data_IF_808126468886
#
_entry.id   IF_808126468886
#
_cell.length_a   1.000
_cell.length_b   1.000
_cell.length_c   1.000
_cell.angle_alpha   90.00
_cell.angle_beta   90.00
_cell.angle_gamma   90.00
#
_symmetry.space_group_name_H-M   'P 1'
#
loop_
_entity.id
_entity.type
_entity.pdbx_description
1 polymer ?
#
# COMPACT_ATOMS: atom_id res chain seq x y z
N UNK A 1 2.06 -23.39 -12.47
CA UNK A 1 0.72 -23.00 -12.81
C UNK A 1 0.09 -24.17 -11.47
N UNK A 2 -0.33 -23.47 -11.03
CA UNK A 2 -1.61 -24.29 -9.83
C UNK A 2 -2.75 -24.61 -10.79
N UNK A 3 -3.26 -26.44 -10.13
CA UNK A 3 -4.49 -26.48 -11.02
C UNK A 3 -5.51 -26.15 -10.01
N UNK A 4 -6.86 -26.30 -10.00
CA UNK A 4 -8.08 -26.20 -9.65
C UNK A 4 -8.33 -27.70 -8.37
N UNK A 5 -8.03 -27.13 -7.15
CA UNK A 5 -7.79 -28.37 -6.38
C UNK A 5 -6.01 -27.82 -5.28
N UNK A 6 -5.57 -27.62 -5.74
CA UNK A 6 -4.01 -27.17 -5.25
C UNK A 6 -4.65 -26.23 -3.89
N UNK A 7 -4.13 -26.49 -2.40
CA UNK A 7 -4.04 -25.85 -1.66
C UNK A 7 -4.07 -24.26 -1.88
N UNK A 8 -4.44 -23.03 -1.22
CA UNK A 8 -4.64 -21.48 -1.23
C UNK A 8 -3.78 -21.43 -0.84
N UNK A 9 -3.22 -20.04 -0.65
CA UNK A 9 -2.37 -19.85 0.13
C UNK A 9 -2.30 -19.90 1.72
N UNK A 10 -3.79 -19.22 2.37
CA UNK A 10 -4.28 -19.77 3.70
C UNK A 10 -4.17 -20.71 3.83
N UNK A 11 -4.50 -22.29 3.10
CA UNK A 11 -4.24 -23.58 3.56
C UNK A 11 -3.31 -23.43 3.70
N UNK A 12 -1.79 -22.89 3.52
CA UNK A 12 -0.59 -23.39 3.05
C UNK A 12 -0.06 -22.49 4.81
N UNK A 13 0.01 -21.66 4.55
CA UNK A 13 0.14 -20.77 5.87
C UNK A 13 -0.30 -21.41 7.21
N UNK A 14 -1.55 -21.83 7.06
CA UNK A 14 -2.42 -22.88 8.25
C UNK A 14 -1.47 -23.99 8.57
N UNK A 15 -1.23 -24.88 7.68
CA UNK A 15 -0.52 -26.00 7.81
C UNK A 15 0.70 -25.86 8.21
N UNK A 16 1.28 -24.80 7.98
CA UNK A 16 2.64 -24.19 8.18
C UNK A 16 2.84 -24.12 9.61
N UNK A 17 1.99 -23.19 10.29
CA UNK A 17 1.26 -22.62 11.57
C UNK A 17 1.43 -23.90 12.37
N UNK A 18 0.17 -24.98 11.90
CA UNK A 18 -0.08 -25.83 12.46
C UNK A 18 1.52 -27.01 13.13
N UNK A 19 1.97 -26.74 12.31
CA UNK A 19 3.55 -27.98 11.89
C UNK A 19 4.46 -27.00 12.70
N UNK A 20 4.69 -25.65 12.80
CA UNK A 20 5.33 -25.24 13.61
C UNK A 20 4.96 -25.10 15.43
N UNK A 21 3.51 -25.23 15.26
CA UNK A 21 3.02 -25.47 17.12
C UNK A 21 3.81 -26.60 17.55
N UNK A 22 4.28 -27.72 16.95
CA UNK A 22 4.95 -29.10 17.48
C UNK A 22 6.19 -28.88 17.65
N UNK A 23 6.87 -27.34 17.40
CA UNK A 23 8.28 -27.03 17.53
C UNK A 23 8.90 -26.02 18.24
N UNK A 24 8.39 -26.28 19.70
CA UNK A 24 8.43 -25.24 20.92
C UNK A 24 9.49 -24.42 21.03
N UNK A 25 10.67 -24.95 20.56
CA UNK A 25 11.56 -24.32 20.48
C UNK A 25 12.21 -23.45 19.13
N UNK A 26 11.44 -23.17 18.97
CA UNK A 26 11.32 -21.99 17.34
C UNK A 26 9.84 -21.58 17.34
N UNK A 27 10.35 -20.19 17.33
CA UNK A 27 9.13 -18.73 17.12
C UNK A 27 9.39 -18.68 15.34
N UNK A 28 8.11 -19.34 14.91
CA UNK A 28 7.69 -18.94 13.60
C UNK A 28 6.60 -18.30 13.66
N UNK A 29 6.93 -17.31 12.35
CA UNK A 29 5.87 -16.59 11.71
C UNK A 29 5.28 -16.48 10.58
N UNK A 30 4.22 -16.53 9.94
CA UNK A 30 4.08 -17.15 9.00
C UNK A 30 3.11 -16.15 8.51
N UNK A 31 3.54 -15.14 7.32
CA UNK A 31 3.32 -13.89 6.88
C UNK A 31 2.54 -14.37 5.32
N UNK A 32 1.28 -13.49 4.87
CA UNK A 32 1.46 -13.72 3.37
C UNK A 32 2.46 -11.83 2.71
N UNK A 33 3.14 -12.72 1.58
CA UNK A 33 3.93 -11.66 0.98
C UNK A 33 2.96 -11.14 0.85
N UNK A 34 3.93 -9.91 0.74
CA UNK A 34 2.73 -7.98 0.31
C UNK A 34 2.71 -8.25 -1.10
N UNK A 35 1.41 -7.53 -1.04
CA UNK A 35 0.79 -7.46 -2.69
C UNK A 35 1.10 -6.79 -3.82
N UNK A 36 2.42 -5.85 -3.40
CA UNK A 36 3.12 -5.22 -3.95
C UNK A 36 4.73 -5.34 -3.99
N UNK A 37 4.98 -6.32 -5.30
CA UNK A 37 6.77 -6.73 -4.98
C UNK A 37 7.07 -5.48 -4.74
N UNK A 38 7.90 -5.31 -3.57
CA UNK A 38 8.84 -4.23 -3.16
C UNK A 38 8.46 -3.31 -2.30
N UNK A 39 6.96 -3.12 -1.97
CA UNK A 39 6.18 -2.46 -1.10
C UNK A 39 6.20 -3.17 0.26
N UNK A 40 7.05 -3.26 0.90
CA UNK A 40 6.90 -4.30 2.44
C UNK A 40 7.09 -4.98 2.23
N UNK A 41 7.57 -5.71 3.67
CA UNK A 41 7.68 -6.87 3.80
C UNK A 41 6.76 -8.71 3.84
N UNK A 42 6.17 -8.28 4.18
CA UNK A 42 4.74 -8.60 4.68
C UNK A 42 3.72 -8.22 4.45
N UNK A 43 2.16 -9.21 3.76
CA UNK A 43 0.89 -8.65 3.58
C UNK A 43 0.32 -8.21 4.69
N UNK A 44 -0.54 -7.39 5.05
CA UNK A 44 -1.06 -6.52 6.06
C UNK A 44 -0.70 -5.58 6.35
N UNK A 45 -0.55 -4.56 7.79
CA UNK A 45 -0.47 -3.89 7.96
C UNK A 45 0.95 -3.76 8.49
N UNK A 46 1.81 -2.80 8.06
CA UNK A 46 3.69 -2.32 8.51
C UNK A 46 3.71 -1.08 9.11
N UNK A 47 3.92 -1.33 10.32
CA UNK A 47 4.64 -0.23 11.40
C UNK A 47 5.79 0.00 11.69
N UNK A 48 6.38 0.71 11.87
CA UNK A 48 7.84 0.90 13.04
C UNK A 48 7.55 1.80 14.30
N UNK A 49 7.73 0.73 15.26
CA UNK A 49 8.06 2.01 16.45
C UNK A 49 9.36 1.95 16.67
N UNK A 50 9.85 3.60 16.94
CA UNK A 50 10.98 3.88 16.89
C UNK A 50 11.46 4.62 18.10
N UNK A 51 12.53 4.36 18.87
CA UNK A 51 13.59 5.10 19.41
C UNK A 51 13.67 6.46 19.41
N UNK A 52 13.06 7.40 19.61
CA UNK A 52 13.49 8.81 19.28
C UNK A 52 14.00 9.85 20.94
N UNK A 53 14.68 10.58 20.78
CA UNK A 53 15.19 11.43 21.37
C UNK A 53 16.51 10.70 22.41
N UNK A 54 16.23 10.56 23.73
CA UNK A 54 17.28 9.82 24.57
C UNK A 54 16.79 8.54 24.74
N UNK A 55 15.21 7.79 24.09
CA UNK A 55 15.01 6.49 24.25
C UNK A 55 16.01 5.15 24.06
N UNK A 56 16.39 4.26 24.68
CA UNK A 56 17.56 3.54 24.75
C UNK A 56 16.69 2.13 24.19
N UNK A 57 17.62 0.87 24.03
CA UNK A 57 17.10 -0.33 23.49
C UNK A 57 16.17 -0.67 23.91
N UNK A 58 16.67 -0.52 25.53
CA UNK A 58 15.72 -1.87 26.04
C UNK A 58 14.51 -0.51 26.48
N UNK A 59 14.23 0.76 26.32
CA UNK A 59 12.74 1.23 26.40
C UNK A 59 11.91 0.73 25.13
N UNK A 60 12.62 0.96 23.87
CA UNK A 60 11.76 -0.02 22.57
C UNK A 60 11.40 -1.31 22.93
N UNK A 61 12.37 -2.46 23.62
CA UNK A 61 12.16 -3.50 23.68
C UNK A 61 10.55 -3.50 25.00
N UNK A 62 10.34 -2.59 26.03
CA UNK A 62 9.31 -2.72 26.72
C UNK A 62 8.34 -2.21 26.20
N UNK A 63 8.47 -1.31 25.40
CA UNK A 63 7.48 -0.21 24.47
C UNK A 63 6.63 -1.42 23.54
N UNK A 64 7.63 -2.55 22.85
CA UNK A 64 7.15 -3.01 21.93
C UNK A 64 6.28 -4.38 22.82
N UNK A 65 6.37 -4.63 23.90
CA UNK A 65 6.00 -5.94 24.43
C UNK A 65 5.10 -5.32 24.78
N UNK A 66 4.80 -3.90 25.30
CA UNK A 66 3.60 -2.96 25.86
C UNK A 66 2.38 -3.17 24.86
N UNK A 67 2.98 -2.55 23.85
CA UNK A 67 2.26 -2.37 22.24
C UNK A 67 1.61 -3.77 22.02
N UNK A 68 2.37 -4.84 22.19
CA UNK A 68 1.92 -6.10 21.11
C UNK A 68 0.95 -6.56 22.45
N UNK A 69 1.22 -6.37 23.72
CA UNK A 69 -0.07 -6.97 24.96
C UNK A 69 -1.14 -6.39 24.56
N UNK A 70 -1.01 -5.03 24.41
CA UNK A 70 -2.77 -4.48 24.31
C UNK A 70 -3.02 -4.53 22.79
N UNK A 71 -2.19 -4.70 21.82
CA UNK A 71 -2.57 -4.67 20.17
C UNK A 71 -3.31 -6.06 19.66
N UNK A 72 -3.23 -7.19 21.10
CA UNK A 72 -3.73 -8.05 20.78
C UNK A 72 -5.10 -8.74 21.33
N UNK A 73 -5.29 -7.87 22.29
CA UNK A 73 -6.57 -7.42 23.06
C UNK A 73 -7.53 -6.65 22.07
N UNK A 74 -7.36 -5.98 20.95
CA UNK A 74 -7.82 -5.58 20.55
C UNK A 74 -9.08 -6.08 19.37
N UNK A 75 -10.28 -5.76 19.04
CA UNK A 75 -11.07 -6.59 18.37
C UNK A 75 -10.86 -6.45 17.03
N UNK A 76 -10.65 -5.01 16.72
CA UNK A 76 -9.75 -4.25 15.45
C UNK A 76 -8.88 -5.26 14.95
N UNK A 77 -7.98 -6.12 15.60
CA UNK A 77 -7.02 -6.92 15.09
C UNK A 77 -7.11 -8.04 14.86
N UNK A 78 -6.77 -8.92 13.94
CA UNK A 78 -6.92 -10.54 13.48
C UNK A 78 -5.56 -11.16 14.24
N UNK A 79 -4.40 -10.77 14.12
CA UNK A 79 -2.98 -10.84 14.34
C UNK A 79 -1.98 -9.73 14.29
N UNK A 80 -1.32 -9.32 15.33
CA UNK A 80 0.13 -8.90 15.58
C UNK A 80 0.90 -9.13 16.28
N UNK A 81 2.33 -8.81 15.33
CA UNK A 81 3.03 -9.94 15.65
C UNK A 81 4.67 -8.61 15.17
N UNK A 82 5.76 -8.46 16.10
CA UNK A 82 7.11 -8.01 15.94
C UNK A 82 8.16 -9.09 15.18
N UNK A 83 9.36 -8.79 14.45
CA UNK A 83 10.49 -9.76 14.36
C UNK A 83 11.00 -9.01 14.71
N UNK A 84 11.19 -8.34 15.76
CA UNK A 84 12.26 -7.96 16.57
C UNK A 84 12.77 -8.99 17.90
N UNK A 85 13.93 -9.55 17.49
CA UNK A 85 14.51 -10.09 18.34
C UNK A 85 15.39 -9.46 19.42
N UNK A 86 14.77 -9.59 20.74
CA UNK A 86 16.21 -8.83 21.94
C UNK A 86 16.43 -9.46 23.37
N UNK A 87 16.27 -10.83 23.10
CA UNK A 87 16.63 -11.73 23.86
C UNK A 87 17.47 -12.79 23.51
N UNK A 88 18.32 -12.95 21.92
CA UNK A 88 19.09 -14.20 21.74
C UNK A 88 19.67 -14.88 22.74
N UNK A 89 20.29 -15.90 23.32
CA UNK A 89 21.36 -16.23 23.77
C UNK A 89 22.60 -16.01 23.30
N UNK A 90 23.83 -15.45 23.71
CA UNK A 90 25.06 -14.90 23.19
C UNK A 90 26.32 -15.59 24.16
N UNK A 91 27.03 -15.63 23.92
CA UNK A 91 28.21 -15.69 24.35
C UNK A 91 28.77 -14.50 24.24
N UNK A 92 29.07 -14.27 25.71
CA UNK A 92 30.42 -12.54 25.52
C UNK A 92 31.64 -13.48 26.07
N UNK A 93 32.85 -12.98 25.20
CA UNK A 93 34.33 -13.45 25.12
C UNK A 93 34.83 -11.94 25.72
N UNK A 94 35.03 -11.65 26.96
CA UNK A 94 35.59 -10.65 27.87
C UNK A 94 37.27 -11.12 27.50
N UNK A 95 38.06 -9.89 26.55
CA UNK A 95 39.53 -10.59 26.05
C UNK A 95 40.01 -9.61 27.43
N UNK A 96 41.31 -10.73 28.01
CA UNK A 96 42.44 -10.07 28.63
C UNK A 96 43.47 -9.22 27.90
N UNK A 97 43.04 -8.02 27.36
CA UNK A 97 43.88 -7.54 26.90
C UNK A 97 45.44 -7.01 27.13
N UNK A 98 45.32 -6.90 28.42
CA UNK A 98 47.05 -6.80 28.91
C UNK A 98 47.59 -8.15 29.24
N UNK A 99 46.97 -9.64 28.76
CA UNK A 99 47.73 -10.38 29.09
C UNK A 99 47.95 -11.06 27.66
N UNK A 100 47.05 -10.63 26.69
CA UNK A 100 47.43 -10.57 24.80
C UNK A 100 48.69 -9.54 24.77
N UNK A 101 48.36 -8.82 25.40
CA UNK A 101 49.52 -7.43 24.77
C UNK A 101 51.31 -8.10 25.41
N UNK A 102 50.83 -8.88 26.49
CA UNK A 102 52.23 -8.98 27.24
C UNK A 102 52.88 -10.39 26.34
N UNK A 103 51.39 -11.48 25.66
CA UNK A 103 52.04 -12.74 25.04
C UNK A 103 52.73 -11.79 23.48
N UNK A 104 52.11 -10.74 23.17
CA UNK A 104 52.61 -10.14 21.55
C UNK A 104 51.76 -10.70 20.71
N UNK A 105 50.31 -10.46 21.07
CA UNK A 105 49.50 -10.73 20.57
C UNK A 105 48.72 -9.82 19.84
N UNK A 106 48.44 -9.70 18.28
CA UNK A 106 47.69 -8.54 18.22
C UNK A 106 46.03 -8.66 18.38
N UNK A 107 45.29 -7.87 19.07
CA UNK A 107 43.87 -7.53 19.20
C UNK A 107 42.96 -7.82 17.96
N UNK A 108 43.65 -7.62 16.80
CA UNK A 108 43.05 -8.09 15.35
C UNK A 108 43.43 -9.50 15.18
N UNK A 109 44.45 -10.01 15.62
CA UNK A 109 44.55 -11.50 15.51
C UNK A 109 43.72 -12.35 16.06
N UNK A 110 43.39 -12.03 17.69
CA UNK A 110 42.33 -12.66 18.51
C UNK A 110 40.64 -12.58 17.69
N UNK A 111 40.71 -11.11 16.80
CA UNK A 111 39.14 -11.13 17.13
C UNK A 111 38.77 -11.79 15.37
N UNK A 112 40.07 -11.63 14.45
CA UNK A 112 40.35 -12.33 12.81
C UNK A 112 40.05 -13.67 13.22
N UNK A 113 40.28 -14.75 14.37
CA UNK A 113 40.40 -15.73 14.19
C UNK A 113 39.14 -16.23 15.06
N UNK A 114 38.85 -15.55 16.25
CA UNK A 114 36.69 -15.70 16.53
C UNK A 114 36.20 -15.29 14.94
N UNK A 115 36.45 -14.66 13.99
CA UNK A 115 35.63 -14.37 13.18
C UNK A 115 35.45 -15.08 12.21
N UNK A 116 36.44 -16.01 11.92
CA UNK A 116 36.88 -16.82 10.68
C UNK A 116 36.40 -18.14 10.98
N UNK A 117 36.46 -18.84 12.41
CA UNK A 117 36.29 -19.95 12.91
C UNK A 117 34.27 -19.90 13.40
N UNK A 118 34.21 -18.90 13.98
CA UNK A 118 32.79 -18.91 14.52
C UNK A 118 31.62 -18.12 13.59
N UNK A 119 31.97 -16.51 13.42
CA UNK A 119 31.08 -15.90 12.48
C UNK A 119 31.08 -16.45 10.81
N UNK A 120 32.31 -17.26 10.33
CA UNK A 120 32.28 -17.21 9.06
C UNK A 120 33.52 -15.86 8.12
N UNK A 121 34.04 -16.16 7.37
CA UNK A 121 34.65 -15.69 6.30
C UNK A 121 34.57 -15.72 4.49
N UNK A 122 34.31 -14.53 4.40
CA UNK A 122 34.25 -14.21 2.76
C UNK A 122 35.34 -14.24 2.27
N UNK A 123 35.31 -15.31 1.87
CA UNK A 123 36.94 -15.74 0.79
C UNK A 123 37.16 -15.18 -0.81
N UNK A 124 35.79 -15.61 -1.51
CA UNK A 124 36.03 -15.47 -2.69
C UNK A 124 34.81 -15.22 -3.64
N UNK A 125 34.34 -15.46 -4.70
CA UNK A 125 33.50 -15.80 -5.53
C UNK A 125 33.86 -16.68 -6.34
N UNK A 126 33.08 -17.67 -7.19
CA UNK A 126 32.91 -18.45 -8.19
C UNK A 126 31.69 -18.37 -8.89
N UNK A 127 31.75 -18.59 -10.57
CA UNK A 127 30.62 -18.43 -11.35
C UNK A 127 30.08 -19.85 -11.49
N UNK A 128 29.15 -20.23 -11.45
CA UNK A 128 28.81 -21.71 -11.92
C UNK A 128 27.10 -21.35 -12.24
N UNK A 129 27.00 -22.57 -13.49
CA UNK A 129 25.67 -22.67 -14.00
C UNK A 129 24.93 -20.81 -14.35
N UNK A 130 25.47 -19.81 -14.69
CA UNK A 130 25.28 -18.65 -15.14
C UNK A 130 24.83 -17.68 -13.46
N UNK A 131 25.58 -17.92 -12.36
CA UNK A 131 25.11 -17.78 -10.66
C UNK A 131 26.25 -17.62 -10.38
N UNK A 132 26.72 -16.38 -9.44
CA UNK A 132 27.47 -16.10 -9.08
C UNK A 132 27.57 -16.94 -7.53
N UNK A 133 28.32 -17.87 -6.93
CA UNK A 133 28.54 -18.52 -5.69
C UNK A 133 29.40 -17.70 -5.01
N UNK A 134 29.22 -17.61 -3.60
CA UNK A 134 29.92 -16.94 -2.57
C UNK A 134 30.52 -18.29 -1.88
N UNK A 135 32.26 -18.13 -1.46
CA UNK A 135 32.68 -18.80 -0.92
C UNK A 135 33.36 -18.37 0.57
N UNK A 136 32.71 -19.43 1.56
CA UNK A 136 32.64 -19.03 3.10
C UNK A 136 33.32 -19.83 3.47
N UNK A 137 34.17 -19.75 4.75
CA UNK A 137 35.23 -20.30 5.75
C UNK A 137 34.42 -20.37 6.96
N UNK A 138 34.44 -21.25 7.74
CA UNK A 138 34.13 -21.32 9.09
C UNK A 138 34.33 -22.45 9.65
N UNK A 139 34.01 -22.93 10.95
CA UNK A 139 34.43 -24.03 11.44
C UNK A 139 33.35 -25.14 11.67
N UNK A 140 33.07 -26.16 11.23
CA UNK A 140 32.24 -27.15 11.25
C UNK A 140 31.14 -27.15 12.40
N UNK A 141 29.99 -27.44 12.49
CA UNK A 141 28.81 -26.94 13.36
C UNK A 141 29.07 -27.72 14.87
N UNK A 142 29.93 -29.18 15.00
CA UNK A 142 30.05 -29.87 16.24
C UNK A 142 31.64 -29.07 16.95
N UNK A 143 32.50 -27.90 16.05
CA UNK A 143 33.56 -27.58 16.79
C UNK A 143 33.28 -25.87 17.05
N UNK A 144 31.72 -25.41 17.04
CA UNK A 144 31.07 -23.95 16.98
C UNK A 144 29.80 -24.18 18.07
N UNK A 145 29.41 -25.36 18.76
CA UNK A 145 28.23 -25.64 19.16
C UNK A 145 28.62 -24.70 20.82
N UNK A 146 29.27 -25.21 21.76
CA UNK A 146 29.21 -24.86 22.85
C UNK A 146 30.55 -24.25 23.33
N UNK A 147 30.55 -22.86 24.33
CA UNK A 147 31.93 -22.45 24.88
C UNK A 147 33.00 -23.16 25.29
N UNK A 148 32.88 -24.32 25.37
CA UNK A 148 34.47 -25.24 25.60
C UNK A 148 34.94 -25.09 24.61
N UNK A 149 34.17 -25.08 23.06
CA UNK A 149 35.16 -25.10 21.80
C UNK A 149 35.76 -23.76 21.73
N UNK A 150 35.86 -22.93 22.21
CA UNK A 150 36.70 -21.75 22.13
C UNK A 150 38.39 -22.66 22.41
N UNK A 151 38.46 -23.11 23.56
CA UNK A 151 39.94 -23.97 23.52
C UNK A 151 40.28 -24.58 22.29
N UNK A 152 39.53 -24.67 21.83
CA UNK A 152 40.11 -25.34 19.93
C UNK A 152 40.58 -24.44 19.25
N UNK A 153 40.47 -23.47 19.13
CA UNK A 153 41.39 -22.25 18.44
C UNK A 153 42.34 -21.89 19.24
N UNK A 154 43.11 -21.19 18.24
CA UNK A 154 44.56 -20.87 18.34
C UNK A 154 45.01 -19.76 17.66
N UNK A 155 45.75 -18.97 18.39
CA UNK A 155 46.10 -17.90 18.26
C UNK A 155 47.78 -17.73 18.44
N UNK A 156 48.42 -16.94 17.32
CA UNK A 156 50.10 -17.28 16.81
C UNK A 156 50.54 -15.71 18.06
N UNK A 157 50.94 -16.06 18.85
CA UNK A 157 52.21 -14.98 19.39
C UNK A 157 53.23 -14.37 18.75
N UNK A 158 53.95 -12.65 18.54
CA UNK A 158 54.91 -12.77 17.77
C UNK A 158 55.93 -13.58 18.23
N UNK A 159 56.65 -14.89 19.00
CA UNK A 159 57.55 -15.64 19.15
C UNK A 159 57.08 -16.94 18.34
N UNK A 160 55.93 -16.90 17.44
CA UNK A 160 55.35 -18.29 16.88
C UNK A 160 54.95 -19.32 17.37
N UNK A 161 54.68 -18.88 18.52
CA UNK A 161 54.05 -20.00 19.64
C UNK A 161 52.30 -20.16 19.44
N UNK A 162 51.45 -20.67 19.22
CA UNK A 162 50.20 -21.06 19.98
C UNK A 162 49.50 -21.07 20.95
N UNK A 163 48.48 -20.38 21.08
CA UNK A 163 47.87 -20.05 22.57
C UNK A 163 46.58 -20.44 22.09
N UNK A 164 45.59 -21.06 22.77
CA UNK A 164 44.30 -21.10 22.75
C UNK A 164 43.42 -19.73 23.49
N UNK A 165 41.86 -19.42 22.37
CA UNK A 165 41.50 -18.35 22.89
C UNK A 165 40.65 -18.29 24.39
N UNK A 166 41.27 -19.65 24.86
CA UNK A 166 40.34 -19.60 26.44
C UNK A 166 41.75 -19.17 27.59
N UNK A 167 42.62 -19.25 26.74
CA UNK A 167 44.29 -18.92 27.90
C UNK A 167 43.92 -16.97 27.41
N UNK A 168 43.29 -16.29 26.93
CA UNK A 168 43.29 -14.98 26.34
C UNK A 168 41.99 -14.42 27.05
N UNK A 169 41.38 -14.45 28.22
CA UNK A 169 39.91 -14.10 28.42
C UNK A 169 39.25 -15.04 28.84
N UNK A 170 37.82 -14.60 29.35
CA UNK A 170 36.87 -15.23 29.68
C UNK A 170 35.52 -15.51 28.91
N UNK A 171 34.88 -16.51 29.43
CA UNK A 171 33.15 -16.35 28.32
C UNK A 171 32.14 -16.50 29.59
N UNK A 172 31.23 -15.90 29.12
CA UNK A 172 30.08 -15.78 29.88
C UNK A 172 28.76 -16.06 29.11
N UNK A 173 27.70 -16.38 29.34
CA UNK A 173 26.47 -16.40 28.38
C UNK A 173 25.78 -14.95 28.81
N UNK A 174 25.09 -14.46 28.16
CA UNK A 174 24.33 -12.95 27.96
C UNK A 174 23.11 -13.22 26.98
N UNK A 175 22.48 -12.52 26.97
CA UNK A 175 21.35 -12.14 26.05
C UNK A 175 21.11 -11.18 25.23
N UNK A 176 20.96 -10.77 24.00
CA UNK A 176 21.54 -9.57 23.31
C UNK A 176 20.42 -9.73 21.95
N UNK A 177 20.33 -8.22 21.40
CA UNK A 177 19.52 -8.43 19.58
C UNK A 177 20.47 -9.05 19.15
N UNK A 178 19.90 -9.94 17.82
CA UNK A 178 20.25 -10.53 16.33
C UNK A 178 20.54 -9.87 16.23
N UNK A 179 19.54 -8.56 15.65
CA UNK A 179 19.68 -7.51 14.56
C UNK A 179 19.06 -6.37 15.20
N UNK A 180 19.67 -5.89 14.54
CA UNK A 180 18.68 -3.95 15.34
C UNK A 180 18.68 -3.17 13.33
N UNK A 181 17.41 -3.36 13.60
CA UNK A 181 16.61 -2.58 12.42
C UNK A 181 17.03 -1.17 12.81
N UNK A 182 17.04 -0.52 11.63
CA UNK A 182 16.80 1.25 11.69
C UNK A 182 16.20 1.38 10.92
N UNK A 183 14.97 2.36 11.22
CA UNK A 183 14.43 2.98 9.95
C UNK A 183 14.15 4.94 10.43
N UNK A 184 14.72 5.77 9.03
CA UNK A 184 14.91 7.04 9.77
C UNK A 184 15.70 7.04 9.99
N UNK A 185 16.84 6.45 10.58
CA UNK A 185 17.67 6.63 11.17
C UNK A 185 17.86 6.30 12.79
N UNK A 186 16.47 5.94 13.38
CA UNK A 186 16.17 5.43 14.50
C UNK A 186 16.23 4.11 14.85
N UNK A 187 16.40 3.58 15.86
CA UNK A 187 16.57 2.21 16.70
C UNK A 187 14.61 1.91 15.90
N UNK A 188 14.68 0.74 15.67
CA UNK A 188 13.40 0.43 15.35
C UNK A 188 13.00 -1.07 15.63
N UNK A 189 11.37 -1.15 16.00
CA UNK A 189 11.05 -2.49 16.06
C UNK A 189 10.10 -1.89 15.22
N UNK A 190 9.90 -3.40 14.01
CA UNK A 190 8.99 -3.52 12.86
C UNK A 190 7.62 -4.21 13.79
N UNK A 191 6.68 -3.85 13.59
CA UNK A 191 5.22 -4.66 14.06
C UNK A 191 4.26 -4.67 12.51
N UNK A 192 4.02 -6.16 12.17
CA UNK A 192 3.07 -6.63 11.41
C UNK A 192 1.67 -6.58 11.75
N UNK A 193 0.49 -6.56 11.47
CA UNK A 193 -0.68 -6.61 11.91
C UNK A 193 -1.49 -7.00 10.31
N UNK A 194 -2.54 -7.58 11.07
CA UNK A 194 -3.53 -7.75 10.18
C UNK A 194 -4.97 -7.59 11.08
N UNK A 195 -5.75 -7.22 9.58
CA UNK A 195 -7.34 -6.51 10.53
C UNK A 195 -8.17 -7.90 11.08
N UNK A 196 -9.03 -7.66 11.35
CA UNK A 196 -9.58 -8.65 11.74
C UNK A 196 -11.20 -9.15 11.05
N UNK A 197 -11.52 -10.03 10.14
CA UNK A 197 -12.65 -10.12 9.52
C UNK A 197 -13.79 -9.41 10.06
N UNK A 198 -14.66 -8.21 8.98
CA UNK A 198 -15.38 -7.47 9.45
C UNK A 198 -14.96 -6.12 9.70
N UNK A 199 -13.59 -5.78 9.73
CA UNK A 199 -12.83 -4.38 9.97
C UNK A 199 -11.84 -4.04 8.68
N UNK A 200 -11.95 -3.31 8.70
CA UNK A 200 -11.07 -2.09 7.47
C UNK A 200 -9.92 -2.08 7.88
N UNK A 201 -8.79 -2.27 7.13
CA UNK A 201 -7.50 -2.18 6.60
C UNK A 201 -7.46 -0.31 8.14
N UNK A 202 -8.14 0.12 7.58
CA UNK A 202 -8.54 1.78 8.04
C UNK A 202 -8.45 1.81 9.58
N UNK A 203 -9.55 1.01 9.83
CA UNK A 203 -10.07 0.87 11.15
C UNK A 203 -9.20 -0.19 12.29
N UNK A 204 -8.45 -0.89 11.72
CA UNK A 204 -7.21 -1.58 12.35
C UNK A 204 -5.88 -0.31 12.69
N UNK A 205 -5.64 0.80 11.26
CA UNK A 205 -4.59 1.23 11.81
C UNK A 205 -5.23 2.61 12.88
N UNK A 206 -6.18 2.29 12.95
CA UNK A 206 -6.54 3.91 14.08
C UNK A 206 -6.92 2.75 15.25
N UNK A 207 -6.71 1.86 15.58
CA UNK A 207 -6.64 1.18 16.23
C UNK A 207 -5.48 1.04 17.04
N UNK A 208 -4.52 0.52 16.24
CA UNK A 208 -2.47 0.60 16.29
C UNK A 208 -2.36 1.84 16.93
N UNK A 209 -3.11 3.05 16.22
CA UNK A 209 -2.55 4.81 16.55
C UNK A 209 -3.50 4.77 18.08
N UNK A 210 -4.49 4.22 18.46
CA UNK A 210 -4.73 4.52 19.53
C UNK A 210 -4.16 3.90 20.70
N UNK A 211 -3.73 2.80 20.65
CA UNK A 211 -3.03 1.83 21.65
C UNK A 211 -2.01 2.37 22.09
N UNK A 212 -0.92 2.93 20.47
CA UNK A 212 0.22 3.36 20.97
C UNK A 212 0.11 4.90 21.51
N UNK A 213 -0.81 6.04 21.08
CA UNK A 213 -0.93 6.82 21.97
C UNK A 213 -1.04 6.41 23.81
N UNK A 214 -2.20 5.42 23.80
CA UNK A 214 -2.42 5.00 25.45
C UNK A 214 -1.40 4.84 26.20
N UNK A 215 -0.86 4.21 25.46
CA UNK A 215 -0.17 2.96 26.52
C UNK A 215 2.02 3.26 26.10
N UNK A 216 2.05 4.13 24.95
CA UNK A 216 3.42 4.00 24.87
C UNK A 216 4.00 5.73 24.93
N UNK A 217 5.10 5.55 25.79
CA UNK A 217 5.90 7.10 25.71
C UNK A 217 6.18 8.05 24.91
N UNK A 218 6.25 9.35 24.94
CA UNK A 218 6.39 10.43 24.23
C UNK A 218 8.01 9.96 23.19
N UNK A 219 8.91 9.36 23.79
CA UNK A 219 10.33 9.22 23.34
C UNK A 219 10.17 7.90 22.11
N UNK A 220 8.96 7.16 21.84
CA UNK A 220 8.62 6.04 20.82
C UNK A 220 7.31 6.75 20.15
N UNK A 221 8.06 6.86 19.15
CA UNK A 221 7.37 7.50 17.69
C UNK A 221 6.56 6.01 17.17
N UNK A 222 5.38 5.86 16.05
CA UNK A 222 5.28 5.59 15.62
C UNK A 222 5.40 6.03 14.00
N UNK A 223 5.86 4.52 12.93
CA UNK A 223 5.48 5.56 11.88
C UNK A 223 5.19 4.14 11.09
N UNK A 224 4.55 4.46 9.66
CA UNK A 224 3.48 3.52 8.57
C UNK A 224 4.87 3.49 8.07
N UNK A 225 5.40 2.10 7.53
CA UNK A 225 5.67 1.91 6.56
C UNK A 225 5.27 1.05 5.30
N UNK A 226 6.06 0.54 4.33
CA UNK A 226 5.18 -0.44 3.14
C UNK A 226 3.86 0.33 2.71
N UNK A 227 2.88 -0.78 1.95
CA UNK A 227 1.73 -0.48 1.95
C UNK A 227 1.15 0.29 2.49
N UNK A 228 0.93 0.45 3.87
CA UNK A 228 0.38 1.11 5.02
C UNK A 228 0.24 2.74 4.77
N UNK A 229 1.79 3.05 4.67
CA UNK A 229 2.17 4.37 4.69
C UNK A 229 1.37 5.20 3.13
N UNK A 230 1.16 3.98 2.00
CA UNK A 230 0.42 4.38 1.11
C UNK A 230 -0.66 4.95 1.08
N UNK A 231 -1.31 3.86 2.01
CA UNK A 231 -3.01 3.90 2.19
C UNK A 231 -3.49 5.31 3.21
N UNK A 232 -2.60 5.23 4.42
CA UNK A 232 -2.24 6.55 5.25
C UNK A 232 -2.17 7.81 4.20
N UNK A 233 -1.17 8.57 3.35
CA UNK A 233 -0.95 9.02 2.15
C UNK A 233 -1.82 9.16 1.56
N UNK A 234 -2.43 8.47 1.21
CA UNK A 234 -3.73 8.12 0.28
C UNK A 234 -5.04 8.37 0.94
N UNK A 235 -5.26 7.99 2.16
CA UNK A 235 -6.60 8.24 2.61
C UNK A 235 -7.19 9.70 2.86
N UNK A 236 -6.31 10.98 3.02
CA UNK A 236 -5.95 11.66 3.05
C UNK A 236 -6.21 12.58 1.93
N UNK A 237 -5.92 12.23 0.59
CA UNK A 237 -5.88 12.94 -0.26
C UNK A 237 -7.30 12.31 -1.55
N UNK A 238 -7.89 11.55 -1.41
CA UNK A 238 -8.78 10.60 -2.28
C UNK A 238 -10.23 11.45 -2.30
N UNK A 239 -10.54 11.96 -1.22
CA UNK A 239 -11.87 13.26 -1.34
C UNK A 239 -11.13 14.39 -2.17
N UNK A 240 -10.08 14.91 -1.86
CA UNK A 240 -10.01 16.04 -2.96
C UNK A 240 -9.56 15.61 -4.07
N UNK A 241 -8.87 14.10 -4.65
CA UNK A 241 -8.76 14.23 -6.34
C UNK A 241 -10.30 13.52 -6.34
N UNK A 242 -10.98 13.38 -5.72
CA UNK A 242 -12.67 12.72 -6.02
C UNK A 242 -13.04 14.20 -6.66
N UNK A 243 -13.26 15.23 -6.00
CA UNK A 243 -13.59 16.41 -5.92
C UNK A 243 -12.87 16.93 -7.20
N UNK A 244 -11.61 16.94 -7.74
CA UNK A 244 -10.69 17.89 -8.70
C UNK A 244 -11.44 16.99 -9.88
N UNK A 245 -11.48 15.84 -9.85
CA UNK A 245 -11.97 14.73 -10.80
C UNK A 245 -13.63 15.36 -11.42
N UNK A 246 -14.43 15.30 -10.72
CA UNK A 246 -15.38 15.86 -10.65
C UNK A 246 -15.92 17.33 -11.13
N UNK A 247 -14.68 18.12 -10.84
CA UNK A 247 -14.31 19.71 -10.91
C UNK A 247 -13.97 19.66 -12.74
N UNK A 248 -13.27 18.81 -12.99
CA UNK A 248 -12.79 18.69 -14.53
C UNK A 248 -13.68 18.69 -15.33
N UNK A 249 -14.60 17.12 -15.14
CA UNK A 249 -15.31 16.51 -15.83
C UNK A 249 -17.01 17.67 -15.78
N UNK A 250 -16.80 18.16 -14.68
CA UNK A 250 -18.11 19.46 -15.22
C UNK A 250 -17.64 20.63 -15.82
N UNK A 251 -16.12 21.24 -15.97
CA UNK A 251 -15.68 22.24 -16.41
C UNK A 251 -15.59 21.96 -18.41
N UNK A 252 -15.45 20.23 -18.12
CA UNK A 252 -14.85 19.86 -19.60
C UNK A 252 -16.54 20.18 -20.73
N UNK A 253 -17.56 19.34 -19.82
CA UNK A 253 -19.34 19.39 -19.74
C UNK A 253 -19.70 20.76 -20.71
N UNK A 254 -19.37 21.72 -19.30
CA UNK A 254 -19.72 23.03 -19.08
C UNK A 254 -19.33 23.97 -21.12
N UNK A 255 -18.40 23.68 -21.05
CA UNK A 255 -17.56 24.02 -22.58
C UNK A 255 -17.87 23.12 -23.86
N UNK A 256 -17.99 21.70 -23.74
CA UNK A 256 -18.73 20.93 -24.65
C UNK A 256 -20.40 21.46 -25.04
N UNK A 257 -21.08 21.92 -23.47
CA UNK A 257 -22.78 21.75 -24.26
C UNK A 257 -23.04 23.30 -23.87
N UNK A 258 -21.81 24.51 -24.19
CA UNK A 258 -22.09 25.72 -23.80
C UNK A 258 -23.39 26.33 -22.95
N UNK A 259 -23.22 25.14 -21.85
CA UNK A 259 -23.93 25.49 -20.99
C UNK A 259 -23.59 25.14 -19.24
N UNK A 260 -23.54 25.74 -18.18
CA UNK A 260 -23.14 25.42 -16.92
C UNK A 260 -24.76 24.41 -16.04
N UNK A 261 -25.67 24.15 -17.00
CA UNK A 261 -26.89 23.65 -16.34
C UNK A 261 -27.06 21.89 -16.80
N UNK A 262 -26.74 21.93 -17.65
CA UNK A 262 -26.62 20.71 -18.67
C UNK A 262 -25.62 19.66 -18.31
N UNK A 263 -24.76 19.97 -17.50
CA UNK A 263 -23.68 18.91 -17.32
C UNK A 263 -23.77 18.44 -15.87
N UNK A 264 -25.33 19.25 -15.25
CA UNK A 264 -25.37 18.54 -14.06
C UNK A 264 -26.28 17.36 -13.74
N UNK A 265 -26.73 17.13 -15.22
CA UNK A 265 -27.50 15.82 -15.40
C UNK A 265 -26.59 14.92 -15.45
N UNK A 266 -25.77 15.22 -16.39
CA UNK A 266 -24.83 14.15 -16.61
C UNK A 266 -23.85 13.57 -15.20
N UNK A 267 -23.51 14.40 -14.01
CA UNK A 267 -23.01 14.62 -12.87
C UNK A 267 -23.84 13.45 -11.89
N UNK A 268 -25.20 13.92 -12.19
CA UNK A 268 -26.07 13.20 -11.41
C UNK A 268 -26.40 11.72 -11.56
N UNK A 269 -25.81 11.84 -12.88
CA UNK A 269 -25.56 9.98 -12.60
C UNK A 269 -24.94 9.04 -12.33
N UNK A 270 -23.60 9.95 -11.97
CA UNK A 270 -22.02 9.33 -11.51
C UNK A 270 -22.63 8.53 -9.93
N UNK A 271 -23.47 9.00 -9.19
CA UNK A 271 -23.48 8.37 -7.86
C UNK A 271 -23.83 7.07 -8.10
N UNK A 272 -24.73 6.67 -8.70
CA UNK A 272 -25.52 5.32 -9.17
C UNK A 272 -24.40 4.62 -9.62
N UNK A 273 -23.58 4.56 -10.55
CA UNK A 273 -22.36 4.05 -10.99
C UNK A 273 -21.63 3.36 -9.80
N UNK A 274 -21.25 4.74 -8.87
CA UNK A 274 -20.77 4.09 -7.52
C UNK A 274 -21.34 3.28 -6.24
N UNK A 275 -22.45 3.57 -6.49
CA UNK A 275 -23.35 2.69 -5.86
C UNK A 275 -23.18 1.48 -5.65
N UNK A 276 -23.17 1.08 -7.30
CA UNK A 276 -23.66 -0.39 -7.80
C UNK A 276 -21.74 -0.49 -7.28
N UNK A 277 -20.63 -0.26 -7.55
CA UNK A 277 -19.38 -0.35 -6.93
C UNK A 277 -19.32 -0.82 -5.59
N UNK A 278 -19.75 0.15 -4.64
CA UNK A 278 -19.76 -0.33 -3.54
C UNK A 278 -21.11 -1.44 -2.96
N UNK A 279 -22.01 -2.01 -3.93
CA UNK A 279 -23.03 -2.48 -3.88
C UNK A 279 -21.91 -4.13 -4.13
N UNK A 280 -21.22 -3.76 -4.51
CA UNK A 280 -20.35 -5.22 -5.55
C UNK A 280 -19.25 -5.31 -4.21
N UNK A 281 -18.46 -4.76 -3.78
CA UNK A 281 -17.56 -5.18 -2.74
C UNK A 281 -17.94 -5.59 -1.54
N UNK A 282 -19.72 -4.96 -1.11
CA UNK A 282 -20.19 -5.33 -0.20
C UNK A 282 -20.88 -6.79 -0.23
N UNK A 283 -20.92 -7.11 -1.62
CA UNK A 283 -21.81 -8.54 -1.86
C UNK A 283 -20.30 -9.64 -2.04
N UNK A 284 -19.50 -8.91 -2.23
CA UNK A 284 -18.24 -10.29 -2.55
C UNK A 284 -17.32 -10.18 -1.00
N UNK A 285 -17.72 -9.45 0.12
CA UNK A 285 -17.02 -9.33 0.90
C UNK A 285 -15.56 -8.10 1.05
N UNK A 286 -15.51 -8.09 -0.25
CA UNK A 286 -14.09 -7.39 -0.11
C UNK A 286 -14.00 -5.71 0.48
N UNK A 287 -12.60 -5.54 1.00
CA UNK A 287 -12.80 -3.98 1.42
C UNK A 287 -12.52 -2.74 0.49
N UNK A 288 -12.65 -1.85 0.94
CA UNK A 288 -12.19 -0.58 0.40
C UNK A 288 -10.60 -0.12 0.31
N UNK A 289 -10.10 -0.87 -0.86
CA UNK A 289 -8.64 -0.36 -0.66
C UNK A 289 -7.96 0.28 -1.72
N UNK A 290 -7.35 0.90 -1.55
CA UNK A 290 -6.53 1.94 -2.78
C UNK A 290 -6.75 0.96 -4.18
N UNK A 291 -6.79 0.05 -4.00
CA UNK A 291 -7.14 -0.51 -5.85
C UNK A 291 -8.79 -0.58 -6.22
N UNK A 292 -9.33 -0.45 -5.21
CA UNK A 292 -11.17 -0.29 -5.15
C UNK A 292 -11.28 1.00 -5.86
N UNK A 293 -10.36 1.75 -5.01
CA UNK A 293 -10.31 3.42 -5.42
C UNK A 293 -9.69 3.76 -6.33
N UNK A 294 -9.14 3.40 -7.44
CA UNK A 294 -8.78 3.57 -8.74
C UNK A 294 -9.61 3.01 -9.53
N UNK A 295 -10.19 1.63 -8.94
CA UNK A 295 -11.23 1.16 -10.07
C UNK A 295 -12.67 2.20 -9.91
N UNK A 296 -13.13 2.94 -8.71
CA UNK A 296 -14.15 3.73 -8.66
C UNK A 296 -13.70 4.81 -9.58
N UNK A 297 -12.44 5.50 -9.62
CA UNK A 297 -11.78 6.90 -10.81
C UNK A 297 -12.62 6.52 -11.98
N UNK A 298 -11.66 4.71 -12.90
CA UNK A 298 -11.58 4.37 -14.02
C UNK A 298 -13.53 4.44 -14.16
N UNK A 299 -14.49 3.82 -13.19
CA UNK A 299 -16.05 3.76 -13.47
C UNK A 299 -16.35 5.23 -13.80
N UNK A 300 -16.36 6.16 -13.39
CA UNK A 300 -16.67 7.38 -12.95
C UNK A 300 -16.41 8.29 -14.35
N UNK A 301 -15.48 8.22 -15.60
CA UNK A 301 -15.03 7.71 -16.63
C UNK A 301 -15.87 7.24 -17.13
N UNK A 302 -16.03 5.81 -17.44
CA UNK A 302 -16.81 5.09 -18.12
C UNK A 302 -18.56 5.37 -18.23
N UNK A 303 -18.97 5.80 -16.72
CA UNK A 303 -19.84 6.02 -16.35
C UNK A 303 -20.23 6.84 -17.09
N UNK A 304 -19.68 8.14 -16.98
CA UNK A 304 -20.16 9.50 -17.57
C UNK A 304 -19.78 9.57 -19.32
N UNK A 305 -18.93 8.31 -19.76
CA UNK A 305 -19.56 8.18 -21.53
C UNK A 305 -20.78 8.21 -21.82
N UNK A 306 -21.74 7.52 -20.96
CA UNK A 306 -22.71 6.58 -21.62
C UNK A 306 -23.74 7.55 -20.76
N UNK A 307 -23.82 8.52 -20.09
CA UNK A 307 -24.84 9.37 -19.35
C UNK A 307 -24.68 10.57 -20.74
N UNK A 308 -23.23 10.95 -20.99
CA UNK A 308 -23.12 12.15 -22.41
C UNK A 308 -23.76 11.87 -23.92
N UNK A 309 -23.43 10.59 -23.82
CA UNK A 309 -24.07 9.91 -25.55
C UNK A 309 -25.50 10.44 -25.44
N UNK A 310 -26.45 9.90 -24.05
CA UNK A 310 -27.92 10.70 -23.99
C UNK A 310 -28.29 11.80 -24.04
N UNK A 311 -27.25 12.72 -23.04
CA UNK A 311 -27.84 13.96 -22.99
C UNK A 311 -27.39 14.74 -24.03
N UNK A 312 -26.12 14.43 -24.64
CA UNK A 312 -25.92 15.05 -26.12
C UNK A 312 -26.78 15.10 -27.10
N UNK A 313 -27.53 14.09 -27.31
CA UNK A 313 -28.73 13.70 -28.37
C UNK A 313 -29.92 14.23 -28.11
N UNK A 314 -30.15 14.24 -26.69
CA UNK A 314 -31.15 14.92 -26.08
C UNK A 314 -31.54 16.34 -26.34
N UNK A 315 -30.09 16.87 -26.06
CA UNK A 315 -30.11 18.61 -25.57
C UNK A 315 -30.00 18.84 -27.27
N UNK A 316 -29.67 18.25 -28.50
CA UNK A 316 -29.48 18.43 -30.13
C UNK A 316 -31.12 18.68 -30.19
N UNK A 317 -31.90 17.41 -30.11
CA UNK A 317 -33.52 17.72 -30.27
C UNK A 317 -34.15 18.77 -29.75
N UNK A 318 -33.67 18.86 -28.30
CA UNK A 318 -34.62 20.32 -27.76
C UNK A 318 -33.92 21.55 -28.55
N UNK A 319 -32.65 21.74 -29.38
CA UNK A 319 -32.18 22.80 -29.71
C UNK A 319 -32.85 22.80 -30.94
N UNK A 320 -33.27 21.78 -31.46
CA UNK A 320 -34.06 22.01 -32.77
C UNK A 320 -35.80 22.34 -32.55
N UNK A 321 -36.15 22.18 -31.34
CA UNK A 321 -37.68 22.75 -31.00
C UNK A 321 -38.58 21.74 -30.13
N UNK A 322 -38.16 20.07 -29.92
CA UNK A 322 -38.66 19.16 -29.31
C UNK A 322 -38.64 19.71 -28.08
N UNK A 323 -39.85 18.88 -27.48
CA UNK A 323 -40.37 18.93 -25.96
C UNK A 323 -39.24 18.03 -25.44
N UNK A 324 -38.57 18.62 -24.16
CA UNK A 324 -37.81 17.69 -23.40
C UNK A 324 -37.83 16.59 -23.00
N UNK A 325 -38.89 16.29 -22.83
CA UNK A 325 -39.78 14.89 -22.28
C UNK A 325 -39.27 14.16 -23.46
N UNK A 326 -40.12 14.05 -24.51
CA UNK A 326 -39.75 13.72 -26.21
C UNK A 326 -38.78 13.15 -26.43
N UNK A 327 -37.85 14.24 -26.23
CA UNK A 327 -36.23 14.37 -26.84
C UNK A 327 -35.39 13.36 -25.85
N UNK A 328 -35.93 13.19 -24.35
CA UNK A 328 -35.27 12.38 -23.56
C UNK A 328 -35.44 11.01 -23.63
N UNK A 329 -36.76 10.81 -24.21
CA UNK A 329 -37.05 9.24 -25.13
C UNK A 329 -36.58 8.85 -26.00
N UNK A 330 -37.03 9.72 -26.79
CA UNK A 330 -36.52 9.22 -27.69
C UNK A 330 -34.40 9.06 -28.00
N UNK A 331 -34.10 10.15 -27.23
CA UNK A 331 -32.06 9.83 -27.37
C UNK A 331 -31.78 8.63 -26.77
N UNK A 332 -32.70 8.44 -25.66
CA UNK A 332 -32.49 6.69 -24.41
C UNK A 332 -32.84 5.73 -25.39
N UNK A 333 -33.72 5.66 -26.31
CA UNK A 333 -34.46 4.75 -27.13
C UNK A 333 -33.43 4.54 -28.38
N UNK A 334 -32.95 5.61 -29.08
CA UNK A 334 -31.68 5.74 -29.83
C UNK A 334 -30.26 5.28 -29.76
N UNK A 335 -29.79 5.55 -28.31
CA UNK A 335 -28.61 5.60 -27.88
C UNK A 335 -28.61 4.51 -27.04
N UNK A 336 -29.55 3.68 -26.97
CA UNK A 336 -30.03 2.28 -25.92
C UNK A 336 -29.18 1.16 -27.19
N UNK A 337 -29.17 0.83 -27.89
CA UNK A 337 -28.25 -0.15 -28.35
C UNK A 337 -26.69 -0.46 -28.50
N UNK A 338 -26.18 1.03 -29.02
CA UNK A 338 -24.55 1.60 -28.90
C UNK A 338 -24.62 1.34 -27.51
N UNK A 339 -25.12 1.81 -26.25
CA UNK A 339 -24.55 1.68 -25.33
C UNK A 339 -24.59 0.70 -24.56
N UNK A 340 -25.35 -0.29 -24.39
CA UNK A 340 -25.79 -1.53 -24.58
C UNK A 340 -24.92 -2.71 -24.89
N UNK A 341 -24.48 -2.16 -25.83
CA UNK A 341 -23.29 -2.88 -26.90
C UNK A 341 -21.47 -2.74 -26.07
N UNK A 342 -21.65 -1.52 -26.14
CA UNK A 342 -20.02 -0.84 -25.74
C UNK A 342 -20.06 -1.18 -24.18
N UNK A 343 -21.19 -0.97 -23.15
CA UNK A 343 -20.96 -1.63 -21.07
C UNK A 343 -21.15 -3.00 -21.69
N UNK A 344 -21.61 -4.05 -22.62
CA UNK A 344 -21.71 -4.89 -21.64
C UNK A 344 -20.42 -5.99 -22.44
N UNK A 345 -19.53 -5.36 -23.75
CA UNK A 345 -18.21 -5.87 -24.10
C UNK A 345 -17.35 -5.72 -23.10
N UNK A 346 -17.14 -4.15 -22.31
CA UNK A 346 -16.51 -3.96 -21.01
C UNK A 346 -16.83 -4.99 -19.88
N UNK A 347 -18.03 -4.70 -19.67
CA UNK A 347 -18.28 -5.64 -18.42
C UNK A 347 -17.97 -7.23 -18.51
N UNK A 348 -18.11 -7.84 -19.51
CA UNK A 348 -17.56 -9.20 -20.12
C UNK A 348 -16.10 -9.19 -20.14
N UNK A 349 -15.27 -8.18 -20.38
CA UNK A 349 -13.96 -7.87 -20.38
C UNK A 349 -13.60 -7.76 -19.03
N UNK A 350 -14.77 -7.28 -17.94
CA UNK A 350 -14.10 -7.40 -16.66
C UNK A 350 -13.33 -8.40 -15.90
N UNK A 351 -14.69 -9.45 -16.49
CA UNK A 351 -14.78 -10.82 -15.84
C UNK A 351 -13.43 -11.62 -15.45
N UNK A 352 -11.97 -11.25 -16.67
CA UNK A 352 -11.70 -12.18 -16.55
C UNK A 352 -10.23 -11.37 -15.10
N UNK A 353 -10.77 -10.13 -14.62
CA UNK A 353 -10.32 -9.40 -13.38
C UNK A 353 -11.34 -9.86 -11.93
N UNK A 354 -12.30 -10.28 -12.15
CA UNK A 354 -12.88 -10.93 -11.11
C UNK A 354 -13.12 -12.39 -10.52
N UNK A 355 -12.38 -13.28 -11.95
CA UNK A 355 -12.61 -14.06 -11.69
C UNK A 355 -10.53 -14.48 -11.69
N UNK A 356 -9.67 -13.74 -11.79
CA UNK A 356 -8.58 -13.52 -11.52
C UNK A 356 -7.90 -14.80 -10.18
N UNK A 357 -6.89 -15.46 -10.74
CA UNK A 357 -6.31 -16.38 -9.77
C UNK A 357 -4.85 -16.39 -9.62
N UNK A 358 -4.27 -16.81 -8.78
CA UNK A 358 -2.63 -16.47 -8.60
C UNK A 358 -2.35 -15.89 -7.68
N UNK A 359 -0.66 -15.16 -7.93
CA UNK A 359 -0.11 -14.23 -7.18
C UNK A 359 -0.94 -12.61 -7.80
N UNK A 360 -1.07 -11.86 -7.09
CA UNK A 360 -1.67 -10.36 -7.11
C UNK A 360 -3.28 -10.66 -7.57
N UNK A 361 -4.01 -11.59 -7.45
CA UNK A 361 -5.31 -11.62 -7.84
C UNK A 361 -6.05 -10.77 -6.89
N UNK A 362 -5.60 -10.70 -5.81
CA UNK A 362 -6.39 -10.01 -4.58
C UNK A 362 -6.45 -7.85 -5.39
N UNK A 363 -5.49 -7.53 -5.59
CA UNK A 363 -5.49 -6.30 -6.55
C UNK A 363 -6.74 -6.31 -7.37
N UNK A 364 -5.86 -7.33 -8.52
CA UNK A 364 -7.37 -7.49 -9.42
C UNK A 364 -8.73 -8.01 -9.65
N UNK A 365 -9.44 -8.50 -8.26
CA UNK A 365 -10.32 -8.63 -7.21
C UNK A 365 -10.80 -7.23 -6.94
N UNK A 366 -10.61 -6.65 -6.68
CA UNK A 366 -10.63 -5.54 -5.88
C UNK A 366 -10.98 -4.18 -7.19
N UNK A 367 -10.45 -3.87 -8.18
CA UNK A 367 -10.22 -2.92 -8.86
C UNK A 367 -12.04 -3.70 -10.02
N UNK A 368 -11.42 -4.99 -10.33
CA UNK A 368 -12.46 -5.83 -10.99
C UNK A 368 -13.86 -5.72 -10.96
N UNK A 369 -14.29 -6.14 -9.56
CA UNK A 369 -15.18 -5.88 -8.89
C UNK A 369 -15.63 -4.73 -8.98
N UNK A 370 -15.33 -3.88 -8.35
CA UNK A 370 -15.66 -2.35 -8.40
C UNK A 370 -16.34 -1.93 -9.80
N UNK A 371 -15.96 -1.96 -10.49
CA UNK A 371 -15.76 -1.72 -12.28
C UNK A 371 -16.95 -2.71 -12.69
N UNK A 372 -17.09 -3.76 -12.56
CA UNK A 372 -17.78 -5.07 -13.22
C UNK A 372 -19.15 -4.42 -12.51
N UNK A 373 -19.42 -4.22 -10.84
CA UNK A 373 -21.20 -4.46 -10.47
C UNK A 373 -21.35 -2.61 -10.70
N UNK A 374 -20.27 -1.85 -10.23
CA UNK A 374 -20.39 -0.58 -11.02
C UNK A 374 -21.05 -0.29 -12.26
N UNK A 375 -20.69 -0.95 -13.56
CA UNK A 375 -20.87 -0.81 -14.92
C UNK A 375 -22.26 -1.41 -15.22
N UNK A 376 -22.48 -2.57 -14.49
CA UNK A 376 -23.48 -3.35 -14.27
C UNK A 376 -25.21 -2.49 -13.80
N UNK A 377 -24.82 -2.01 -12.33
CA UNK A 377 -25.65 -0.52 -12.34
C UNK A 377 -25.90 0.55 -12.92
N UNK A 378 -24.71 0.92 -13.38
CA UNK A 378 -24.58 2.13 -14.38
C UNK A 378 -25.88 1.68 -15.75
N UNK A 379 -25.31 0.45 -16.74
CA UNK A 379 -26.05 0.35 -17.17
C UNK A 379 -27.57 -0.54 -17.21
N UNK A 380 -27.96 -0.73 -15.76
CA UNK A 380 -29.43 -0.68 -15.48
C UNK A 380 -30.28 0.11 -15.42
N UNK A 381 -30.10 0.50 -13.70
CA UNK A 381 -30.70 1.82 -13.54
C UNK A 381 -30.24 3.06 -14.27
N UNK A 382 -28.70 3.45 -14.59
CA UNK A 382 -28.45 4.32 -14.92
C UNK A 382 -28.78 4.81 -16.17
N UNK A 383 -29.27 4.13 -17.18
CA UNK A 383 -29.74 4.22 -18.19
C UNK A 383 -31.20 4.93 -18.76
N UNK A 384 -31.91 4.64 -17.00
CA UNK A 384 -33.14 5.20 -17.14
C UNK A 384 -33.05 6.30 -16.08
N UNK A 385 -32.02 6.43 -15.34
CA UNK A 385 -31.98 7.86 -14.61
C UNK A 385 -31.57 9.14 -15.08
N UNK A 386 -30.63 8.39 -16.58
CA UNK A 386 -30.20 9.81 -17.28
C UNK A 386 -30.88 10.83 -17.74
N UNK A 387 -32.07 10.51 -18.73
CA UNK A 387 -33.22 10.68 -19.07
C UNK A 387 -33.83 11.37 -18.00
N UNK A 388 -34.17 11.30 -17.19
CA UNK A 388 -35.45 11.73 -15.79
C UNK A 388 -34.22 12.91 -15.45
N UNK A 389 -33.14 12.41 -15.16
CA UNK A 389 -31.79 13.69 -14.51
C UNK A 389 -32.00 14.78 -15.37
N UNK A 390 -32.09 14.66 -16.97
CA UNK A 390 -32.01 16.04 -17.76
C UNK A 390 -33.47 16.07 -18.00
N UNK A 391 -34.03 15.47 -17.99
CA UNK A 391 -35.75 16.27 -18.00
C UNK A 391 -36.01 17.01 -16.86
N UNK A 392 -35.40 16.81 -15.47
CA UNK A 392 -35.42 17.25 -14.09
C UNK A 392 -34.89 18.77 -14.01
N UNK A 393 -33.46 18.56 -14.90
CA UNK A 393 -33.02 19.69 -14.80
C UNK A 393 -33.29 21.06 -15.91
N UNK A 394 -33.76 20.07 -17.20
CA UNK A 394 -33.97 21.30 -17.84
C UNK A 394 -35.75 21.38 -17.58
N UNK A 395 -36.27 21.46 -16.72
CA UNK A 395 -37.36 21.60 -15.98
C UNK A 395 -36.90 23.08 -15.16
N UNK A 396 -36.25 22.99 -14.38
CA UNK A 396 -35.55 23.82 -13.64
C UNK A 396 -34.87 24.80 -14.37
N UNK A 397 -34.50 24.78 -15.36
CA UNK A 397 -33.85 25.79 -16.28
C UNK A 397 -34.68 27.00 -16.90
N UNK A 398 -36.17 25.49 -17.15
CA UNK A 398 -37.09 27.00 -17.83
C UNK A 398 -37.55 27.29 -16.44
N UNK A 399 -37.72 26.88 -15.26
CA UNK A 399 -38.78 27.55 -14.06
C UNK A 399 -38.02 28.67 -13.56
N UNK A 400 -35.95 28.81 -13.66
CA UNK A 400 -35.20 30.15 -13.39
C UNK A 400 -35.77 31.13 -14.48
N UNK A 401 -35.77 30.93 -15.80
CA UNK A 401 -35.99 31.61 -16.67
C UNK A 401 -37.31 32.49 -16.55
N UNK A 402 -38.13 32.29 -15.99
CA UNK A 402 -39.59 32.73 -16.00
C UNK A 402 -39.37 34.01 -14.82
N UNK A 403 -38.17 33.84 -13.84
CA UNK A 403 -38.00 34.85 -12.87
C UNK A 403 -37.09 36.00 -12.74
N UNK A 404 -35.95 35.78 -13.57
CA UNK A 404 -35.05 36.32 -13.40
C UNK A 404 -33.85 37.21 -14.54
N UNK A 405 -34.60 37.14 -15.77
CA UNK A 405 -33.73 37.56 -17.07
C UNK A 405 -34.51 39.05 -17.22
N UNK A 406 -34.33 39.71 -16.81
CA UNK A 406 -34.69 41.55 -17.34
C UNK A 406 -33.83 42.00 -17.16
N UNK A 407 -32.32 41.80 -16.37
CA UNK A 407 -31.10 42.61 -16.41
C UNK A 407 -30.15 41.94 -16.57
N UNK A 408 -29.34 41.17 -17.31
CA UNK A 408 -27.78 41.64 -17.45
C UNK A 408 -27.17 41.81 -18.75
N UNK A 409 -26.44 42.67 -18.78
CA UNK A 409 -25.45 43.09 -20.62
C UNK A 409 -24.98 41.70 -21.27
N UNK A 410 -25.61 41.32 -22.49
CA UNK A 410 -24.76 40.76 -23.32
C UNK A 410 -23.23 41.24 -22.87
N UNK A 411 -21.90 40.46 -22.71
CA UNK A 411 -20.95 40.56 -23.25
C UNK A 411 -20.26 39.91 -24.05
N UNK A 412 -20.09 40.66 -25.84
CA UNK A 412 -19.98 39.92 -26.58
C UNK A 412 -18.81 39.32 -27.05
N UNK A 413 -17.93 39.11 -25.65
CA UNK A 413 -16.64 38.75 -26.33
C UNK A 413 -16.02 37.53 -25.74
N UNK A 414 -16.29 36.42 -25.14
CA UNK A 414 -16.31 35.86 -24.45
C UNK A 414 -16.41 34.30 -25.12
N UNK A 415 -17.11 34.29 -26.55
CA UNK A 415 -17.15 33.31 -27.13
C UNK A 415 -15.85 32.69 -27.65
N UNK A 416 -14.78 33.34 -28.42
CA UNK A 416 -13.42 33.31 -29.05
C UNK A 416 -12.40 32.72 -27.82
N UNK A 417 -12.69 33.34 -26.39
CA UNK A 417 -11.21 32.96 -25.55
C UNK A 417 -11.24 31.85 -24.59
N UNK A 418 -12.72 30.97 -24.76
CA UNK A 418 -12.98 29.68 -23.38
C UNK A 418 -12.24 28.71 -24.29
N UNK A 419 -11.87 28.50 -25.39
CA UNK A 419 -10.87 27.14 -25.84
C UNK A 419 -9.34 27.48 -25.20
N UNK A 420 -9.56 28.57 -25.65
CA UNK A 420 -7.65 29.21 -25.15
C UNK A 420 -7.36 29.36 -23.90
N UNK A 421 -8.48 29.65 -22.88
CA UNK A 421 -8.35 30.05 -21.34
C UNK A 421 -8.47 27.88 -20.73
N UNK A 422 -8.79 27.03 -21.66
CA UNK A 422 -8.72 26.20 -21.39
C UNK A 422 -7.41 25.21 -21.23
N UNK A 423 -6.75 25.43 -22.78
CA UNK A 423 -5.78 25.21 -23.14
C UNK A 423 -4.64 26.24 -22.14
N UNK A 424 -4.53 27.25 -22.12
CA UNK A 424 -3.70 27.77 -21.02
C UNK A 424 -4.02 27.19 -19.66
N UNK A 425 -5.08 27.02 -19.11
CA UNK A 425 -4.68 25.95 -17.45
C UNK A 425 -3.89 25.06 -17.89
N UNK A 426 -4.61 24.20 -18.82
CA UNK A 426 -4.04 22.91 -19.15
C UNK A 426 -3.01 22.81 -19.24
N UNK A 427 -2.19 23.64 -19.80
CA UNK A 427 -0.71 24.01 -19.68
C UNK A 427 0.24 24.29 -18.45
N UNK A 428 -0.49 25.08 -17.83
CA UNK A 428 -0.18 25.62 -16.42
C UNK A 428 -0.25 24.41 -15.58
N UNK A 429 -1.19 23.65 -15.59
CA UNK A 429 -1.33 22.34 -14.62
C UNK A 429 -0.31 21.23 -15.00
N UNK A 430 -0.20 20.97 -16.51
CA UNK A 430 1.01 20.27 -16.85
C UNK A 430 2.16 20.78 -16.40
N UNK A 431 2.44 22.05 -16.65
CA UNK A 431 3.82 22.57 -16.03
C UNK A 431 4.13 22.64 -14.59
N UNK A 432 3.28 22.63 -14.01
CA UNK A 432 3.76 22.60 -12.26
C UNK A 432 3.58 21.21 -11.76
N UNK A 433 3.38 19.98 -12.95
CA UNK A 433 4.58 19.17 -12.52
C UNK A 433 5.69 18.58 -12.38
N UNK A 434 6.54 19.56 -11.89
CA UNK A 434 7.97 19.16 -11.49
C UNK A 434 7.99 18.11 -10.07
N UNK A 435 7.58 17.01 -10.07
CA UNK A 435 8.01 16.07 -9.84
C UNK A 435 9.55 16.08 -9.22
N UNK A 436 9.61 16.25 -7.91
CA UNK A 436 11.12 16.76 -7.53
C UNK A 436 11.74 17.90 -7.59
N UNK A 437 13.04 18.38 -5.90
CA UNK A 437 13.90 19.01 -6.26
C UNK A 437 14.81 18.84 -7.53
N UNK A 438 15.26 19.33 -8.14
CA UNK A 438 16.27 19.08 -8.84
C UNK A 438 17.98 18.74 -8.06
N UNK A 439 18.54 17.36 -8.18
CA UNK A 439 19.53 17.53 -7.61
C UNK A 439 20.17 17.67 -7.84
N UNK A 440 20.97 19.23 -7.18
CA UNK A 440 22.18 19.55 -7.05
C UNK A 440 23.00 18.51 -6.27
N UNK A 441 23.80 17.88 -7.14
CA UNK A 441 25.19 17.50 -7.02
C UNK A 441 25.98 18.46 -5.64
N UNK A 442 26.40 17.76 -4.21
CA UNK A 442 27.11 18.45 -3.63
C UNK A 442 28.63 18.54 -4.48
N UNK A 443 29.16 19.39 -4.07
CA UNK A 443 30.66 19.98 -4.35
C UNK A 443 31.47 19.15 -3.32
N UNK A 444 32.02 18.69 -3.88
CA UNK A 444 33.13 17.65 -3.63
C UNK A 444 34.16 18.46 -3.22
N UNK A 445 34.52 19.89 -1.98
CA UNK A 445 35.91 20.30 -1.53
C UNK A 445 36.61 19.21 -0.44
#
# INVERSE_FOLDING_TARGET
ERKSGDMGVEDVMETVRKELYYYPEVVGYVNRPPVIPGLGESGGLEMQLEARGDATWDDLVQATDTFLYYAKKAPELHSVSSAMQADIPQIYFDVDRDHAKFLGIPMADIFSTMKAYLGSVYVNDFNMFNRIYRVYIQAEAPYRANKESLGLFFVRTGSGEMVPLTALGTTQYTTGPGTIKRFNMFSTAPINAVAAPGYSTGEAMKALERIAKEHLSDNIAIEWSGLSYQENKAGGQTGFILALIFLFVFLFLAAQYESWIVPIAVLLSLPIAALGAFLGIWVTGLENDVYFQIGLVTLIGLAAKNAILIVEFAKVQVDEGADPVQAAIHAAQMRFRPILMTSLAFVLGMLPLVLASGPGSASRHSIGTGIFFGMLVAITVGIVMVPFFFVLIYKIKKGIRLNQISRLPRIPHIKKAAPWMVLALSILALSSCKLGKEYARPDLN
#
